data_IF_309083271071
#
_entry.id   IF_309083271071
#
_cell.length_a   1.000
_cell.length_b   1.000
_cell.length_c   1.000
_cell.angle_alpha   90.00
_cell.angle_beta   90.00
_cell.angle_gamma   90.00
#
_symmetry.space_group_name_H-M   'P 1'
#
loop_
_entity.id
_entity.type
_entity.pdbx_description
1 polymer ?
#
# COMPACT_ATOMS: atom_id res chain seq x y z
N UNK A 1 29.23 -38.27 -84.54
CA UNK A 1 30.05 -39.30 -83.69
C UNK A 1 28.67 -38.56 -82.44
N UNK A 2 28.33 -38.92 -81.66
CA UNK A 2 27.59 -39.98 -80.74
C UNK A 2 28.27 -39.18 -79.05
N UNK A 3 27.07 -39.06 -78.16
CA UNK A 3 26.14 -39.18 -77.29
C UNK A 3 27.78 -39.19 -75.99
N UNK A 4 26.87 -38.47 -75.01
CA UNK A 4 27.85 -37.79 -74.07
C UNK A 4 28.14 -37.10 -73.74
N UNK A 5 27.79 -35.97 -73.13
CA UNK A 5 27.42 -36.29 -71.12
C UNK A 5 26.34 -35.28 -70.94
N UNK A 6 25.07 -35.92 -71.07
CA UNK A 6 23.94 -35.46 -69.29
C UNK A 6 24.47 -35.59 -68.69
N UNK A 7 24.95 -34.76 -67.57
CA UNK A 7 25.64 -34.92 -66.45
C UNK A 7 25.39 -33.55 -65.51
N UNK A 8 25.08 -32.17 -65.64
CA UNK A 8 25.08 -31.50 -64.93
C UNK A 8 23.89 -31.02 -65.40
N UNK A 9 22.56 -31.16 -66.00
CA UNK A 9 21.61 -30.67 -65.44
C UNK A 9 20.95 -31.42 -64.04
N UNK A 10 21.48 -30.22 -62.86
CA UNK A 10 20.88 -30.02 -61.91
C UNK A 10 21.64 -28.48 -61.15
N UNK A 11 20.15 -28.14 -60.92
CA UNK A 11 20.30 -27.01 -60.06
C UNK A 11 21.30 -25.61 -60.22
N UNK A 12 20.58 -25.11 -60.85
CA UNK A 12 21.24 -23.37 -61.00
C UNK A 12 19.69 -22.96 -60.73
N UNK A 13 18.61 -23.31 -60.22
CA UNK A 13 17.46 -22.32 -59.95
C UNK A 13 17.98 -21.36 -59.49
N UNK A 14 18.17 -19.97 -59.81
CA UNK A 14 18.13 -18.53 -59.84
C UNK A 14 17.59 -18.69 -58.44
N UNK A 15 18.51 -18.14 -57.28
CA UNK A 15 18.37 -17.86 -55.93
C UNK A 15 17.74 -16.46 -56.22
N UNK A 16 16.78 -16.13 -56.69
CA UNK A 16 15.83 -15.08 -56.60
C UNK A 16 15.30 -14.90 -55.72
N UNK A 17 15.98 -14.82 -54.29
CA UNK A 17 15.19 -14.97 -52.85
C UNK A 17 14.03 -13.84 -53.28
N UNK A 18 13.03 -13.87 -52.99
CA UNK A 18 11.87 -13.05 -53.12
C UNK A 18 12.36 -12.72 -51.96
N UNK A 19 12.75 -11.40 -51.23
CA UNK A 19 12.75 -10.91 -50.17
C UNK A 19 11.35 -10.71 -49.95
N UNK A 20 10.72 -11.66 -49.02
CA UNK A 20 9.06 -11.66 -48.44
C UNK A 20 9.05 -9.99 -48.37
N UNK A 21 8.33 -9.85 -48.41
CA UNK A 21 7.35 -8.15 -48.17
C UNK A 21 6.94 -8.78 -47.09
N UNK A 22 8.06 -8.15 -46.14
CA UNK A 22 7.59 -8.03 -44.55
C UNK A 22 7.43 -6.99 -44.39
N UNK A 23 5.99 -6.78 -44.06
CA UNK A 23 5.29 -5.23 -43.44
C UNK A 23 5.82 -5.95 -42.08
N UNK A 24 6.90 -5.02 -41.78
CA UNK A 24 7.68 -4.93 -40.43
C UNK A 24 6.84 -3.80 -40.31
N UNK A 25 5.92 -3.56 -39.15
CA UNK A 25 5.69 -2.80 -38.21
C UNK A 25 6.62 -1.98 -37.53
N UNK A 26 6.99 -1.03 -37.87
CA UNK A 26 8.01 -0.17 -37.48
C UNK A 26 6.96 0.34 -36.31
N UNK A 27 7.86 -0.22 -35.27
CA UNK A 27 7.46 0.48 -33.58
C UNK A 27 7.62 1.88 -33.39
N UNK A 28 7.68 2.52 -34.35
CA UNK A 28 7.67 4.33 -34.31
C UNK A 28 8.96 4.81 -33.88
N UNK A 29 9.57 6.30 -33.82
CA UNK A 29 10.21 6.38 -33.03
C UNK A 29 10.39 6.79 -31.86
N UNK A 30 11.00 7.24 -30.69
CA UNK A 30 11.28 7.39 -29.52
C UNK A 30 10.45 9.25 -29.39
N UNK A 31 9.44 9.15 -28.34
CA UNK A 31 9.02 10.74 -28.06
C UNK A 31 9.41 11.29 -27.01
N UNK A 32 9.82 12.58 -26.83
CA UNK A 32 10.15 13.72 -25.75
C UNK A 32 9.27 13.58 -24.83
N UNK A 33 9.05 14.13 -23.72
CA UNK A 33 8.07 14.51 -22.77
C UNK A 33 7.30 15.83 -22.86
N UNK A 34 7.98 16.62 -23.90
CA UNK A 34 6.61 18.11 -24.51
C UNK A 34 5.69 17.16 -25.47
N UNK A 35 6.56 15.74 -26.12
CA UNK A 35 5.39 15.48 -27.03
C UNK A 35 4.29 14.45 -26.43
N UNK A 36 4.39 13.99 -24.99
CA UNK A 36 3.36 13.73 -24.13
C UNK A 36 1.85 13.96 -24.59
N UNK A 37 1.05 13.55 -24.92
CA UNK A 37 -0.18 13.40 -25.18
C UNK A 37 -1.23 12.56 -23.64
N UNK A 38 -1.25 12.85 -22.78
CA UNK A 38 -1.37 11.79 -21.65
C UNK A 38 -2.08 13.03 -20.55
N UNK A 39 -3.29 12.78 -19.73
CA UNK A 39 -4.16 13.08 -18.63
C UNK A 39 -4.89 12.47 -17.44
N UNK A 40 -4.92 12.91 -16.41
CA UNK A 40 -5.84 12.68 -15.45
C UNK A 40 -6.47 13.51 -14.97
N UNK A 41 -7.46 13.07 -15.12
CA UNK A 41 -8.88 14.56 -15.24
C UNK A 41 -10.08 13.70 -14.20
N UNK A 42 -10.21 13.91 -13.09
CA UNK A 42 -10.94 13.71 -12.38
C UNK A 42 -12.63 13.92 -12.69
N UNK A 43 -13.58 12.73 -12.32
CA UNK A 43 -14.97 12.94 -12.80
C UNK A 43 -15.39 14.21 -12.01
N UNK A 44 -16.04 15.00 -12.48
CA UNK A 44 -16.96 15.91 -11.88
C UNK A 44 -18.47 15.88 -11.13
N UNK A 45 -18.59 15.66 -10.02
CA UNK A 45 -20.11 15.48 -9.83
C UNK A 45 -20.60 16.49 -8.99
N UNK A 46 -21.97 16.74 -9.01
CA UNK A 46 -22.49 18.08 -8.49
C UNK A 46 -21.25 19.10 -8.58
N UNK A 47 -20.61 19.68 -9.88
CA UNK A 47 -19.46 20.97 -9.19
C UNK A 47 -18.28 20.79 -8.76
N UNK A 48 -18.62 19.90 -8.24
CA UNK A 48 -17.15 19.21 -7.56
C UNK A 48 -16.45 18.50 -8.11
N UNK A 49 -15.05 18.20 -8.07
CA UNK A 49 -13.76 17.24 -8.34
C UNK A 49 -14.30 15.88 -7.50
N UNK A 50 -14.74 15.05 -7.85
CA UNK A 50 -14.68 13.47 -7.22
C UNK A 50 -13.11 12.74 -6.86
N UNK A 51 -12.79 12.37 -5.98
CA UNK A 51 -11.83 10.66 -5.91
C UNK A 51 -11.73 10.08 -6.82
N UNK A 52 -12.51 9.78 -8.19
CA UNK A 52 -12.07 9.22 -9.56
C UNK A 52 -11.27 9.74 -10.29
N UNK A 53 -10.61 9.61 -10.73
CA UNK A 53 -9.42 10.02 -11.61
C UNK A 53 -9.55 9.30 -12.66
N UNK A 54 -9.91 9.54 -14.35
CA UNK A 54 -9.57 8.89 -15.38
C UNK A 54 -8.33 9.43 -15.81
N UNK A 55 -7.52 8.25 -15.91
CA UNK A 55 -6.32 8.25 -16.89
C UNK A 55 -6.27 8.08 -18.38
N UNK A 56 -5.74 8.69 -18.82
CA UNK A 56 -5.58 8.49 -20.80
C UNK A 56 -4.26 8.96 -21.18
N UNK A 57 -3.51 8.22 -21.57
CA UNK A 57 -2.79 8.20 -22.49
C UNK A 57 -2.95 8.29 -23.72
N UNK A 58 -3.02 9.14 -25.11
CA UNK A 58 -2.77 8.69 -26.39
C UNK A 58 -2.14 8.96 -27.09
N UNK A 59 -0.49 8.50 -26.09
CA UNK A 59 0.68 8.85 -27.06
C UNK A 59 1.23 7.28 -27.35
N UNK A 60 2.52 6.81 -27.89
CA UNK A 60 2.97 5.38 -28.66
C UNK A 60 3.21 4.95 -27.53
N UNK A 61 3.58 5.29 -26.25
CA UNK A 61 4.80 4.80 -25.29
C UNK A 61 3.91 3.40 -23.86
N UNK A 62 4.17 2.58 -23.53
CA UNK A 62 3.57 1.71 -22.73
C UNK A 62 3.44 2.69 -21.55
N UNK A 63 2.47 2.75 -20.45
CA UNK A 63 1.95 3.17 -19.22
C UNK A 63 2.20 3.07 -18.15
N UNK A 64 2.94 3.69 -17.18
CA UNK A 64 3.37 3.54 -15.83
C UNK A 64 2.61 4.68 -15.19
N UNK A 65 1.04 4.81 -14.53
CA UNK A 65 0.60 5.98 -13.89
C UNK A 65 1.21 5.74 -11.78
N UNK A 66 1.60 6.45 -11.66
CA UNK A 66 1.67 6.42 -9.82
C UNK A 66 1.45 7.16 -9.32
N UNK A 67 -0.08 6.96 -8.63
CA UNK A 67 -1.02 7.67 -7.44
C UNK A 67 -0.69 7.82 -6.44
N UNK A 68 0.15 7.36 -5.96
CA UNK A 68 0.62 7.61 -4.83
C UNK A 68 0.11 6.08 -4.32
N UNK A 69 -0.70 5.63 -4.30
CA UNK A 69 -2.09 4.27 -3.68
C UNK A 69 -1.10 3.07 -4.12
N UNK A 70 -0.87 3.25 -5.42
CA UNK A 70 -0.99 1.86 -6.03
C UNK A 70 -0.18 3.09 -7.34
N UNK A 71 0.31 1.60 -8.56
CA UNK A 71 0.46 1.57 -9.59
C UNK A 71 -0.37 1.02 -10.93
N UNK A 72 -0.85 1.98 -11.65
CA UNK A 72 -1.67 1.47 -13.14
C UNK A 72 -0.43 1.50 -14.07
N UNK A 73 -0.86 0.61 -15.22
CA UNK A 73 -0.06 0.45 -16.29
C UNK A 73 -0.78 0.23 -17.38
N UNK A 74 -2.06 0.91 -17.45
CA UNK A 74 -2.93 0.66 -18.10
C UNK A 74 -2.86 1.63 -19.44
N UNK A 75 -3.22 1.74 -20.82
CA UNK A 75 -2.98 3.00 -21.50
C UNK A 75 -4.50 3.30 -21.07
N UNK A 76 -5.07 3.12 -20.73
CA UNK A 76 -6.38 4.17 -19.98
C UNK A 76 -7.10 3.43 -18.75
N UNK A 77 -7.10 4.00 -18.12
CA UNK A 77 -7.32 3.53 -16.81
C UNK A 77 -8.54 4.53 -15.78
N UNK A 78 -9.23 3.86 -14.39
CA UNK A 78 -9.98 4.99 -13.69
C UNK A 78 -9.62 4.56 -12.58
N UNK A 79 -8.97 5.63 -11.81
CA UNK A 79 -8.06 5.19 -10.51
C UNK A 79 -9.39 5.93 -9.06
N UNK A 80 -9.41 5.59 -8.01
CA UNK A 80 -9.79 5.93 -6.74
C UNK A 80 -8.81 6.52 -5.72
N UNK A 81 -9.33 7.88 -5.82
CA UNK A 81 -8.42 8.08 -4.49
C UNK A 81 -8.49 7.73 -2.85
N UNK A 82 -7.96 8.00 -2.28
CA UNK A 82 -8.95 7.69 -0.60
C UNK A 82 -8.90 8.82 0.23
N UNK A 83 -8.11 10.03 0.15
CA UNK A 83 -8.75 10.89 0.96
C UNK A 83 -8.60 12.56 -0.46
N UNK A 84 -9.08 13.48 -0.09
CA UNK A 84 -9.75 14.61 -0.54
C UNK A 84 -7.91 15.33 0.15
N UNK A 85 -7.93 16.26 -1.34
CA UNK A 85 -6.67 17.23 -1.36
C UNK A 85 -6.05 17.62 -2.74
N UNK A 86 -4.57 17.89 -3.15
CA UNK A 86 -3.92 17.80 -4.13
C UNK A 86 -3.18 16.51 -3.72
N UNK A 87 -2.94 16.19 -5.21
CA UNK A 87 -2.13 15.08 -5.36
C UNK A 87 -1.42 15.04 -6.56
N UNK A 88 -0.08 14.29 -6.70
CA UNK A 88 0.86 14.45 -8.02
C UNK A 88 0.25 12.69 -8.58
N UNK A 89 0.16 12.59 -9.82
CA UNK A 89 -0.04 11.55 -10.04
C UNK A 89 1.36 11.60 -11.51
N UNK A 90 2.04 10.74 -10.91
CA UNK A 90 3.46 10.30 -11.70
C UNK A 90 3.40 9.43 -12.94
N UNK A 91 2.98 9.91 -14.57
CA UNK A 91 3.44 9.22 -15.66
C UNK A 91 5.01 8.78 -15.89
N UNK A 92 4.82 7.72 -15.86
CA UNK A 92 6.49 7.20 -16.68
C UNK A 92 6.14 6.02 -18.33
N UNK A 93 6.44 7.18 -19.11
CA UNK A 93 6.16 6.26 -20.44
C UNK A 93 7.67 5.98 -20.76
N UNK A 94 7.43 4.36 -21.61
CA UNK A 94 8.43 3.49 -22.47
C UNK A 94 8.71 3.71 -23.62
N UNK A 95 9.56 4.49 -23.79
CA UNK A 95 9.74 4.24 -25.62
C UNK A 95 10.01 3.01 -25.99
N UNK A 96 9.92 2.79 -27.44
CA UNK A 96 9.89 1.61 -28.47
C UNK A 96 11.49 1.33 -28.15
N UNK A 97 12.16 2.28 -28.17
CA UNK A 97 14.11 2.41 -28.23
C UNK A 97 13.96 1.93 -26.77
N UNK A 98 13.18 2.11 -25.44
CA UNK A 98 13.67 1.46 -24.06
C UNK A 98 13.88 2.22 -23.09
N UNK A 99 14.09 3.95 -23.91
CA UNK A 99 14.48 5.23 -23.06
C UNK A 99 12.66 5.48 -22.35
N UNK A 100 13.31 6.10 -20.98
CA UNK A 100 11.98 6.61 -20.58
C UNK A 100 11.98 8.35 -20.21
N UNK A 101 10.74 8.50 -20.14
CA UNK A 101 9.74 9.56 -20.39
C UNK A 101 8.74 9.66 -19.10
N UNK A 102 8.82 10.94 -18.32
CA UNK A 102 8.33 11.23 -17.25
C UNK A 102 7.41 13.00 -17.21
N UNK A 103 6.68 13.07 -16.70
CA UNK A 103 5.32 14.02 -16.44
C UNK A 103 4.49 13.48 -15.17
N UNK A 104 4.54 15.25 -14.75
CA UNK A 104 3.40 14.84 -13.35
C UNK A 104 2.29 15.38 -13.34
N UNK A 105 1.55 15.11 -13.14
CA UNK A 105 -0.41 15.33 -13.72
C UNK A 105 -0.61 15.61 -11.75
N UNK A 106 -0.65 17.42 -12.06
CA UNK A 106 -1.63 17.93 -10.95
C UNK A 106 -2.90 17.26 -10.91
N UNK A 107 -3.88 16.58 -9.66
CA UNK A 107 -4.64 16.56 -10.07
C UNK A 107 -5.51 16.71 -8.49
N UNK A 108 -6.85 17.91 -8.15
CA UNK A 108 -7.38 18.39 -7.02
C UNK A 108 -8.54 16.88 -6.78
N UNK A 109 -8.96 16.65 -5.60
CA UNK A 109 -10.00 15.95 -5.05
C UNK A 109 -10.49 16.88 -4.02
N UNK A 110 -11.77 17.08 -4.23
CA UNK A 110 -12.67 18.17 -3.57
C UNK A 110 -13.11 17.23 -2.79
N UNK A 111 -13.85 16.72 -2.68
CA UNK A 111 -14.89 15.27 -2.43
C UNK A 111 -14.95 13.84 -2.57
N UNK A 112 -14.93 12.75 -1.53
CA UNK A 112 -14.74 11.38 -1.79
C UNK A 112 -16.01 11.40 -1.71
N UNK A 113 -16.53 11.71 -3.40
CA UNK A 113 -17.88 11.40 -3.94
C UNK A 113 -18.52 9.64 -3.98
N UNK A 114 -17.38 9.16 -4.34
CA UNK A 114 -17.12 7.78 -4.21
C UNK A 114 -16.54 6.67 -2.85
N UNK A 115 -17.59 6.23 -2.47
CA UNK A 115 -17.67 5.07 -1.45
C UNK A 115 -16.27 5.12 -1.49
N UNK A 116 -14.89 5.21 0.07
CA UNK A 116 -13.71 4.28 -0.17
C UNK A 116 -13.64 4.20 1.92
N UNK A 117 -13.44 3.53 1.66
CA UNK A 117 -13.14 2.98 3.58
C UNK A 117 -12.89 3.64 4.09
N UNK A 118 -13.76 4.50 5.20
CA UNK A 118 -13.19 5.41 6.18
C UNK A 118 -11.69 5.25 7.23
N UNK A 119 -11.30 4.02 6.94
CA UNK A 119 -10.13 4.35 8.08
C UNK A 119 -8.84 4.27 7.26
N UNK A 120 -8.77 4.39 5.50
CA UNK A 120 -7.98 5.49 5.12
C UNK A 120 -7.62 6.86 6.26
N UNK A 121 -9.05 7.74 5.96
CA UNK A 121 -8.69 8.83 6.89
C UNK A 121 -8.53 8.61 8.39
N UNK A 122 -8.96 7.74 9.39
CA UNK A 122 -8.34 7.08 10.60
C UNK A 122 -6.98 6.89 9.98
N UNK A 123 -6.78 6.19 9.54
CA UNK A 123 -5.00 6.08 9.01
C UNK A 123 -4.08 7.29 9.08
N UNK A 124 -4.47 7.48 7.94
CA UNK A 124 -4.06 8.31 6.84
C UNK A 124 -4.06 9.61 7.46
N UNK A 125 -5.21 9.84 7.77
CA UNK A 125 -5.42 11.34 7.79
C UNK A 125 -6.12 12.06 6.61
N UNK A 126 -5.37 13.36 6.00
CA UNK A 126 -5.29 13.51 4.63
C UNK A 126 -4.28 12.93 3.81
N UNK A 127 -3.79 12.26 3.75
CA UNK A 127 -2.01 11.44 3.13
C UNK A 127 -1.08 10.82 3.94
N UNK A 128 -1.32 11.57 5.24
CA UNK A 128 -0.38 10.93 6.23
C UNK A 128 -0.97 11.19 7.74
N UNK A 129 -0.45 10.50 8.71
CA UNK A 129 -0.65 10.71 10.06
C UNK A 129 0.22 9.92 11.00
N UNK A 130 0.50 10.71 11.93
CA UNK A 130 1.16 9.95 13.09
C UNK A 130 0.77 9.90 14.33
N UNK A 131 0.87 8.74 14.59
CA UNK A 131 0.45 7.63 15.83
C UNK A 131 1.82 7.49 16.69
N UNK A 132 1.07 7.69 17.77
CA UNK A 132 2.04 8.07 19.16
C UNK A 132 1.40 6.26 20.11
N UNK A 133 2.24 6.09 21.62
CA UNK A 133 1.05 5.89 22.63
C UNK A 133 0.72 6.77 23.31
N UNK A 134 -0.86 5.97 23.84
CA UNK A 134 -1.63 6.71 23.95
C UNK A 134 -1.13 6.94 26.02
N UNK A 135 -0.26 7.93 25.86
CA UNK A 135 0.14 8.51 27.38
C UNK A 135 -1.32 8.83 28.06
N UNK A 136 -2.55 8.95 27.54
CA UNK A 136 -3.56 9.47 28.25
C UNK A 136 -4.57 7.61 28.87
N UNK A 137 -4.32 6.99 28.59
CA UNK A 137 -4.76 5.70 29.08
C UNK A 137 -3.99 5.55 30.41
N UNK A 138 -4.56 4.90 31.40
CA UNK A 138 -3.59 4.20 32.68
C UNK A 138 -2.63 3.09 31.53
N UNK A 139 -2.34 2.51 30.96
CA UNK A 139 -1.39 1.78 30.43
C UNK A 139 -2.17 1.30 29.00
N UNK A 140 -0.70 2.00 28.14
CA UNK A 140 -0.78 1.50 26.61
C UNK A 140 -0.57 0.31 25.92
N UNK A 141 0.42 -1.02 26.71
CA UNK A 141 0.60 -1.75 25.93
C UNK A 141 0.46 -2.82 27.19
N UNK A 142 0.49 -4.10 27.03
CA UNK A 142 0.52 -5.22 27.79
C UNK A 142 -0.84 -6.18 27.61
N UNK A 143 -1.02 -7.32 28.51
CA UNK A 143 -1.64 -8.31 28.20
C UNK A 143 -2.65 -8.30 29.07
N UNK A 144 -4.15 -9.42 28.30
CA UNK A 144 -5.28 -9.55 29.29
C UNK A 144 -6.11 -10.22 28.08
N UNK A 145 -7.32 -10.96 28.92
CA UNK A 145 -7.85 -11.51 28.22
C UNK A 145 -8.81 -11.68 26.92
N UNK A 146 -8.61 -12.47 26.28
CA UNK A 146 -8.84 -12.40 24.51
C UNK A 146 -10.36 -12.61 24.63
N UNK A 147 -11.00 -11.66 23.81
CA UNK A 147 -12.87 -11.60 23.89
C UNK A 147 -13.21 -11.44 24.94
N UNK A 148 -12.78 -11.27 25.97
CA UNK A 148 -12.96 -10.56 27.29
C UNK A 148 -12.42 -9.42 27.53
N UNK A 149 -11.34 -8.78 27.37
CA UNK A 149 -10.92 -7.55 27.64
C UNK A 149 -10.72 -6.61 26.43
N UNK A 150 -10.59 -4.91 26.25
CA UNK A 150 -10.71 -4.11 25.14
C UNK A 150 -9.18 -3.35 25.28
N UNK A 151 -8.34 -4.18 26.57
CA UNK A 151 -7.17 -3.01 26.78
C UNK A 151 -6.30 -3.80 27.75
N UNK A 152 -5.07 -3.20 28.11
CA UNK A 152 -4.57 -4.62 28.86
C UNK A 152 -5.13 -4.47 30.40
N UNK A 153 -5.15 -6.11 30.80
CA UNK A 153 -5.96 -6.05 32.22
C UNK A 153 -5.60 -6.89 32.82
N UNK A 154 -4.65 -7.53 32.97
CA UNK A 154 -3.43 -8.85 33.87
C UNK A 154 -1.68 -7.76 33.94
N UNK A 155 -1.18 -7.90 33.00
CA UNK A 155 0.04 -7.33 33.02
C UNK A 155 0.23 -6.22 31.88
N UNK A 156 0.08 -4.80 32.46
CA UNK A 156 0.22 -3.44 31.87
C UNK A 156 1.46 -2.57 32.25
N UNK A 157 1.61 -2.28 31.75
CA UNK A 157 2.74 -0.93 31.00
C UNK A 157 2.49 0.06 30.65
N UNK A 158 2.90 0.94 31.61
CA UNK A 158 2.82 2.87 31.29
C UNK A 158 4.49 2.70 30.39
N UNK A 159 3.88 3.98 29.20
CA UNK A 159 4.80 4.46 28.52
C UNK A 159 6.51 4.55 28.44
N UNK A 160 6.32 4.93 29.76
CA UNK A 160 7.63 4.55 30.14
C UNK A 160 8.75 3.33 30.61
N UNK A 161 7.81 2.52 30.60
CA UNK A 161 8.27 1.35 30.96
C UNK A 161 8.52 0.45 29.51
N UNK A 162 8.29 0.84 28.58
CA UNK A 162 8.54 0.05 27.26
C UNK A 162 9.75 -0.41 26.44
N UNK A 163 10.55 0.71 26.85
CA UNK A 163 11.93 0.47 26.45
C UNK A 163 12.51 -0.93 26.86
N UNK A 164 11.83 -1.02 27.97
CA UNK A 164 12.42 -2.51 28.38
C UNK A 164 11.88 -3.55 27.92
N UNK A 165 10.93 -3.67 27.07
CA UNK A 165 10.30 -5.01 26.02
C UNK A 165 10.70 -4.54 24.75
N UNK A 166 11.04 -3.40 24.28
CA UNK A 166 11.29 -2.99 22.52
C UNK A 166 12.03 -1.73 23.34
N UNK A 167 13.81 -1.94 23.19
CA UNK A 167 14.09 -0.62 23.09
C UNK A 167 13.97 0.23 22.12
N UNK A 168 13.52 1.42 22.40
CA UNK A 168 13.75 3.07 21.51
C UNK A 168 12.27 2.89 20.74
N UNK A 169 11.42 2.01 21.18
CA UNK A 169 10.10 2.30 20.62
C UNK A 169 9.25 2.31 21.95
N UNK A 170 9.74 2.94 22.72
CA UNK A 170 8.67 3.47 24.38
C UNK A 170 8.64 4.63 23.94
N UNK A 171 8.48 5.50 24.84
CA UNK A 171 8.61 7.18 24.89
C UNK A 171 9.00 7.80 24.07
N UNK A 172 8.14 8.57 23.01
CA UNK A 172 8.88 10.11 21.96
C UNK A 172 8.58 8.49 20.47
N UNK A 173 8.44 7.37 21.13
CA UNK A 173 8.28 6.59 19.45
C UNK A 173 7.39 7.08 18.76
N UNK A 174 7.73 7.14 17.03
CA UNK A 174 6.26 6.71 16.64
C UNK A 174 6.03 5.86 15.25
N UNK A 175 4.85 6.26 15.01
CA UNK A 175 4.19 5.78 13.71
C UNK A 175 3.71 6.54 12.64
N UNK A 176 3.84 6.15 11.48
CA UNK A 176 3.59 7.67 10.09
C UNK A 176 3.04 6.17 9.62
N UNK A 177 1.51 6.19 9.23
CA UNK A 177 0.77 5.68 8.34
C UNK A 177 0.77 6.79 6.93
N UNK A 178 0.93 6.43 5.64
CA UNK A 178 0.62 7.09 4.58
C UNK A 178 -0.51 6.04 3.48
N UNK A 179 -1.03 6.72 3.04
CA UNK A 179 -1.42 6.42 1.68
C UNK A 179 -0.44 5.96 0.36
N UNK A 180 0.31 6.94 0.66
CA UNK A 180 1.56 6.72 -0.39
C UNK A 180 2.22 5.34 -0.25
N UNK A 181 2.29 4.23 -1.46
CA UNK A 181 2.23 2.67 -0.97
C UNK A 181 1.55 1.85 -0.16
N UNK A 182 0.69 2.49 0.63
CA UNK A 182 -0.11 1.94 1.55
C UNK A 182 0.99 1.75 2.67
N UNK A 183 1.98 3.00 2.82
CA UNK A 183 3.11 2.90 3.72
C UNK A 183 3.53 2.93 4.89
N UNK A 184 3.92 2.16 5.86
CA UNK A 184 4.24 2.22 8.36
C UNK A 184 5.47 2.53 7.73
N UNK A 185 5.82 3.33 8.62
CA UNK A 185 7.09 3.75 9.08
C UNK A 185 7.07 3.61 10.44
N UNK A 186 7.88 3.76 10.91
CA UNK A 186 8.35 3.16 12.31
C UNK A 186 9.58 3.93 12.72
N UNK A 187 9.89 4.69 13.84
CA UNK A 187 10.61 5.77 13.85
C UNK A 187 10.79 5.32 15.72
N UNK A 188 12.01 5.21 15.89
CA UNK A 188 12.96 5.02 17.09
C UNK A 188 13.35 6.32 18.05
N UNK A 189 13.58 6.29 18.71
CA UNK A 189 13.93 6.97 19.59
C UNK A 189 15.90 7.13 20.37
N UNK A 190 16.18 5.77 20.29
CA UNK A 190 17.69 5.84 20.50
C UNK A 190 18.99 5.39 19.09
N UNK A 191 18.16 6.64 18.52
CA UNK A 191 19.07 6.69 17.16
C UNK A 191 19.48 5.41 16.17
N UNK A 192 17.90 4.55 16.67
CA UNK A 192 18.07 3.61 15.25
C UNK A 192 17.92 3.58 13.91
N UNK A 193 17.79 3.97 12.93
CA UNK A 193 17.38 4.03 11.45
C UNK A 193 15.82 3.51 11.64
N UNK A 194 14.90 4.95 11.43
CA UNK A 194 13.65 3.91 11.07
C UNK A 194 13.58 3.00 9.91
N UNK A 195 12.43 1.78 10.63
CA UNK A 195 11.81 0.72 9.80
C UNK A 195 10.92 1.46 8.90
N UNK A 196 10.49 0.70 7.66
CA UNK A 196 9.72 0.85 6.88
C UNK A 196 9.08 0.02 6.38
N UNK A 197 7.44 -0.09 5.79
CA UNK A 197 6.88 -1.39 5.62
C UNK A 197 5.64 -1.21 5.03
N UNK A 198 4.82 -1.56 4.69
CA UNK A 198 3.30 -1.40 3.81
C UNK A 198 2.49 -2.21 5.47
N UNK A 199 1.17 -1.21 5.60
CA UNK A 199 0.07 -2.21 5.88
C UNK A 199 -1.78 -1.98 5.09
N UNK A 200 -2.07 -3.31 5.37
CA UNK A 200 -3.52 -3.27 4.84
C UNK A 200 -4.22 -3.58 6.05
N UNK A 201 -5.73 -3.19 5.75
CA UNK A 201 -6.82 -3.58 6.52
C UNK A 201 -8.02 -4.39 6.05
N UNK A 202 -8.32 -5.26 6.59
CA UNK A 202 -9.75 -5.79 6.12
C UNK A 202 -10.54 -5.71 7.36
N UNK A 203 -11.52 -4.55 7.24
CA UNK A 203 -13.13 -4.51 7.97
C UNK A 203 -13.99 -5.93 7.77
N UNK A 204 -14.23 -6.79 6.69
CA UNK A 204 -15.24 -7.56 6.99
C UNK A 204 -14.55 -8.77 7.84
N UNK A 205 -13.18 -8.94 8.08
CA UNK A 205 -13.07 -9.91 9.12
C UNK A 205 -13.08 -9.43 10.60
N UNK A 206 -14.70 -9.46 11.59
CA UNK A 206 -14.77 -9.09 12.74
C UNK A 206 -14.63 -10.04 13.44
N UNK A 207 -14.47 -9.87 14.94
CA UNK A 207 -14.35 -10.89 15.68
C UNK A 207 -15.49 -10.65 16.60
N UNK A 208 -16.60 -11.64 17.08
CA UNK A 208 -17.42 -11.64 18.24
C UNK A 208 -17.13 -12.41 19.17
N UNK A 209 -17.07 -11.29 20.33
CA UNK A 209 -17.19 -12.02 21.77
C UNK A 209 -17.98 -13.03 22.32
N UNK A 210 -17.92 -14.20 23.36
CA UNK A 210 -18.31 -15.21 24.04
C UNK A 210 -19.69 -15.08 24.14
N UNK A 211 -20.91 -14.04 24.03
CA UNK A 211 -22.01 -13.31 23.74
C UNK A 211 -22.76 -12.91 22.61
N UNK A 212 -21.70 -13.15 21.51
CA UNK A 212 -22.16 -12.87 19.96
C UNK A 212 -22.06 -11.17 19.45
N UNK A 213 -21.43 -9.94 20.82
CA UNK A 213 -21.28 -9.04 20.07
C UNK A 213 -19.71 -8.79 19.39
N UNK A 214 -19.60 -7.69 18.84
CA UNK A 214 -18.70 -7.60 18.10
C UNK A 214 -17.82 -7.42 18.99
N UNK A 215 -16.68 -7.49 18.97
CA UNK A 215 -14.88 -7.71 20.09
C UNK A 215 -14.18 -6.36 18.71
N UNK A 216 -14.05 -7.16 17.99
CA UNK A 216 -13.31 -7.03 16.63
C UNK A 216 -13.79 -6.39 15.55
N UNK A 217 -13.54 -5.46 15.11
CA UNK A 217 -14.15 -4.35 13.70
C UNK A 217 -13.56 -5.19 12.85
N UNK A 218 -12.71 -5.37 12.94
CA UNK A 218 -11.62 -5.82 11.57
C UNK A 218 -10.14 -6.73 11.59
N UNK A 219 -9.03 -6.20 10.43
CA UNK A 219 -7.82 -6.74 10.96
C UNK A 219 -6.91 -5.65 10.31
N UNK A 220 -5.92 -5.66 10.81
CA UNK A 220 -4.60 -4.84 10.30
C UNK A 220 -4.00 -5.53 10.04
N UNK A 221 -3.04 -5.70 8.91
CA UNK A 221 -1.98 -6.37 8.64
C UNK A 221 -0.36 -5.44 8.00
N UNK A 222 0.38 -5.64 8.59
CA UNK A 222 1.64 -5.23 8.48
C UNK A 222 2.84 -6.09 7.70
N UNK A 223 3.45 -5.50 7.13
CA UNK A 223 4.75 -6.38 6.46
C UNK A 223 6.23 -5.40 6.36
N UNK A 224 7.30 -6.21 6.31
CA UNK A 224 8.46 -5.82 6.77
C UNK A 224 8.67 -4.63 7.37
N UNK A 225 7.76 -4.33 8.83
CA UNK A 225 7.45 -3.57 9.92
C UNK A 225 6.35 -4.37 10.44
N UNK A 226 6.92 -3.98 11.94
CA UNK A 226 5.28 -4.24 12.82
C UNK A 226 5.24 -2.89 13.58
N UNK A 227 3.57 -2.51 14.48
CA UNK A 227 3.60 -1.47 15.68
C UNK A 227 4.78 -1.32 16.33
N UNK A 228 4.47 -0.25 17.12
CA UNK A 228 5.56 0.29 18.45
C UNK A 228 5.59 -1.11 19.07
N UNK A 229 6.37 -1.97 19.53
CA UNK A 229 6.56 -3.06 19.74
C UNK A 229 5.63 -4.04 19.72
N UNK A 230 5.31 -4.29 18.39
CA UNK A 230 4.83 -5.15 17.89
C UNK A 230 5.61 -6.90 17.93
N UNK A 231 5.03 -6.94 19.04
CA UNK A 231 6.11 -8.29 19.98
C UNK A 231 5.26 -9.43 20.32
N UNK A 232 4.72 -10.64 20.33
CA UNK A 232 4.22 -11.66 21.38
C UNK A 232 5.37 -11.58 22.47
N UNK A 233 5.33 -11.71 23.55
CA UNK A 233 6.17 -11.51 24.74
C UNK A 233 6.37 -12.43 25.33
N UNK A 234 5.28 -13.62 25.37
CA UNK A 234 5.36 -15.00 25.56
C UNK A 234 5.33 -16.36 24.42
N UNK A 235 5.39 -15.59 23.32
CA UNK A 235 5.95 -16.80 22.01
C UNK A 235 6.82 -16.17 21.71
N UNK A 236 8.23 -16.27 22.82
CA UNK A 236 9.66 -15.75 22.46
C UNK A 236 9.75 -14.20 21.98
N UNK A 237 9.03 -13.33 21.94
CA UNK A 237 8.64 -12.03 21.52
C UNK A 237 8.83 -11.93 20.06
N UNK A 238 8.22 -12.85 19.37
CA UNK A 238 8.34 -13.07 18.38
C UNK A 238 7.26 -11.44 17.51
N UNK A 239 7.27 -11.21 16.57
CA UNK A 239 6.99 -10.32 15.93
C UNK A 239 5.96 -10.51 15.71
N UNK A 240 4.38 -9.20 15.15
CA UNK A 240 2.97 -9.71 15.64
C UNK A 240 3.09 -8.99 14.18
N UNK A 241 2.56 -9.06 12.89
CA UNK A 241 1.99 -8.71 11.68
C UNK A 241 0.64 -8.54 11.42
N UNK A 242 -0.05 -9.19 12.28
CA UNK A 242 -1.48 -9.18 12.04
C UNK A 242 -2.21 -8.97 13.41
N UNK A 243 -2.87 -7.91 13.19
CA UNK A 243 -3.57 -7.06 14.68
C UNK A 243 -5.23 -7.25 14.56
N UNK A 244 -6.19 -7.66 15.54
CA UNK A 244 -7.37 -7.42 15.63
C UNK A 244 -7.14 -5.64 16.17
N UNK A 245 -8.65 -5.28 14.94
CA UNK A 245 -8.42 -3.92 14.86
C UNK A 245 -9.93 -3.70 16.05
N UNK A 246 -9.62 -2.97 17.44
CA UNK A 246 -10.99 -3.24 18.26
C UNK A 246 -11.19 -1.85 18.44
N UNK A 247 -10.81 -0.85 17.95
CA UNK A 247 -11.57 0.41 17.90
C UNK A 247 -10.20 1.13 17.03
N UNK A 248 -10.82 2.06 16.34
CA UNK A 248 -9.99 2.77 15.22
C UNK A 248 -11.11 4.01 14.84
N UNK A 249 -10.31 5.73 14.77
CA UNK A 249 -10.99 6.97 14.73
C UNK A 249 -10.20 7.49 14.74
N UNK A 250 -10.16 8.80 14.55
CA UNK A 250 -9.59 9.84 14.37
C UNK A 250 -8.27 10.30 15.12
N UNK A 251 -8.59 9.75 16.40
CA UNK A 251 -7.51 10.18 17.56
C UNK A 251 -7.30 8.75 18.49
N UNK A 252 -7.52 7.90 18.11
CA UNK A 252 -7.24 6.49 18.80
C UNK A 252 -7.51 5.31 17.92
N UNK A 253 -6.12 4.60 18.40
CA UNK A 253 -6.20 3.05 17.89
C UNK A 253 -5.87 2.36 18.64
N UNK A 254 -6.60 1.15 19.04
CA UNK A 254 -6.72 0.40 19.98
C UNK A 254 -6.37 -1.25 19.21
N UNK A 255 -5.38 -2.07 19.11
CA UNK A 255 -4.78 -3.40 18.44
C UNK A 255 -4.78 -4.31 19.42
N UNK A 256 -5.01 -5.72 19.44
CA UNK A 256 -4.67 -6.71 19.84
C UNK A 256 -4.61 -7.91 19.21
N UNK A 257 -3.73 -8.81 19.66
CA UNK A 257 -3.47 -9.73 19.27
C UNK A 257 -3.35 -10.92 20.39
N UNK A 258 -3.83 -12.30 19.65
CA UNK A 258 -3.41 -13.61 20.42
C UNK A 258 -3.02 -14.64 19.69
N UNK A 259 -2.18 -15.31 20.19
CA UNK A 259 -1.43 -16.68 19.78
C UNK A 259 -3.00 -17.67 19.16
N UNK A 260 -2.13 -18.33 17.60
CA UNK A 260 -3.57 -19.34 17.62
C UNK A 260 -4.23 -20.56 18.44
N UNK A 261 -4.92 -20.51 18.60
CA UNK A 261 -6.12 -21.36 19.34
C UNK A 261 -6.45 -20.85 20.45
N UNK A 262 -6.05 -19.90 20.71
CA UNK A 262 -6.31 -19.18 21.85
C UNK A 262 -7.78 -19.15 22.23
N UNK A 263 -8.75 -19.75 23.43
CA UNK A 263 -10.02 -19.77 23.98
C UNK A 263 -9.97 -18.47 24.25
N UNK A 264 -11.38 -17.94 24.69
CA UNK A 264 -11.84 -16.47 25.15
C UNK A 264 -11.29 -16.37 26.56
N UNK A 265 -10.94 -15.49 26.95
CA UNK A 265 -10.37 -15.42 28.60
C UNK A 265 -8.76 -15.81 28.36
N UNK A 266 -8.20 -16.66 27.14
CA UNK A 266 -6.86 -17.15 27.25
C UNK A 266 -5.99 -15.33 27.12
N UNK A 267 -5.03 -15.71 26.96
CA UNK A 267 -4.24 -14.35 26.70
C UNK A 267 -4.46 -13.72 25.32
N UNK A 268 -4.31 -12.83 25.29
CA UNK A 268 -3.91 -11.28 24.07
C UNK A 268 -3.47 -10.30 24.58
N UNK A 269 -2.63 -9.49 23.58
CA UNK A 269 -1.73 -8.85 23.65
C UNK A 269 -2.81 -7.52 23.09
N UNK A 270 -2.31 -6.26 23.99
CA UNK A 270 -3.26 -4.90 23.49
C UNK A 270 -1.87 -3.91 23.51
N UNK A 271 -2.54 -3.13 22.44
CA UNK A 271 -1.62 -1.89 22.29
C UNK A 271 -2.76 -0.31 21.82
N UNK A 272 -2.55 0.43 22.48
CA UNK A 272 -3.05 1.79 22.64
C UNK A 272 -2.62 2.71 22.58
N UNK A 273 -2.70 3.58 21.32
CA UNK A 273 -2.34 4.47 20.67
C UNK A 273 -3.06 5.96 20.48
N UNK A 274 -2.72 6.98 19.91
CA UNK A 274 -3.51 8.37 19.66
C UNK A 274 -2.36 8.73 18.92
N UNK A 275 -3.11 9.47 17.75
CA UNK A 275 -2.68 10.52 16.74
C UNK A 275 -1.91 11.38 18.32
N UNK A 276 -0.55 11.64 17.27
CA UNK A 276 -0.47 12.71 17.14
C UNK A 276 -0.20 13.99 17.34
N UNK A 277 -0.31 15.09 18.39
CA UNK A 277 -0.83 16.74 18.27
C UNK A 277 -0.21 17.41 16.89
#
# INVERSE_FOLDING_TARGET
MKNIIYALYMLVIVLVACDPIENRDSIGGAISADQLDVTATPIVVNGKKSNKIVLTNNSPVLSSWDYGLKISQKQCDTILMVVPGNATIAFTGLNPDGSKITKDLQVTVDELTYPVAPQWGYLCGSGQKTWVWDETASSCFGNGGYLGNNSPGWWALKIGELDGQAAGEGEGASMVFSTTGASLTKNYTNGTAASKGKFDFDMSKTTADGNGATWAQGVLTTSNVTVLCGISINEGKKNVNSYDILSLDNDKMTLSYHAPGTGGWGEAWFWLFRKAD
#
